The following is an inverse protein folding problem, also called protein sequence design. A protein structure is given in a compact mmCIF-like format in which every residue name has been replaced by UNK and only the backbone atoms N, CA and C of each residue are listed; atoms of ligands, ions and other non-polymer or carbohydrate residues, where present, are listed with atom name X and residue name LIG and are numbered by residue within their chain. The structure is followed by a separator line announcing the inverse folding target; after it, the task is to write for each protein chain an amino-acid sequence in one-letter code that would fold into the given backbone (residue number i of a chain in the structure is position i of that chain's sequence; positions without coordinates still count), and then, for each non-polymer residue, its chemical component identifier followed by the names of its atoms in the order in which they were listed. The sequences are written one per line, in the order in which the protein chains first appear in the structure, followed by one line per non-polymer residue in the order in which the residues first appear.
data_IF_843934868820
#
_entry.id   IF_843934868820
#
_cell.length_a   1.000
_cell.length_b   1.000
_cell.length_c   1.000
_cell.angle_alpha   90.00
_cell.angle_beta   90.00
_cell.angle_gamma   90.00
#
_symmetry.space_group_name_H-M   'P 1'
#
loop_
_entity.id
_entity.type
_entity.pdbx_description
1 polymer ?
#
# COMPACT_ATOMS: atom_id res chain seq x y z
N UNK A 1 -13.97 4.42 -4.23
CA UNK A 1 -13.58 2.95 -5.18
C UNK A 1 -12.63 2.37 -4.62
N UNK A 2 -12.86 1.03 -4.50
CA UNK A 2 -11.90 0.11 -3.73
C UNK A 2 -11.20 -0.40 -5.27
N UNK A 3 -9.67 -0.39 -4.35
CA UNK A 3 -8.49 -0.89 -6.14
C UNK A 3 -8.40 -2.24 -5.28
N UNK A 4 -7.71 -3.04 -6.45
CA UNK A 4 -6.65 -4.09 -6.29
C UNK A 4 -5.15 -3.96 -6.15
N UNK A 5 -4.72 -4.56 -5.69
CA UNK A 5 -3.15 -3.98 -5.14
C UNK A 5 -2.65 -3.78 -6.89
N UNK A 6 -3.02 -4.48 -7.80
CA UNK A 6 -2.58 -4.38 -8.97
C UNK A 6 -2.88 -2.55 -9.58
N UNK A 7 -3.92 -2.44 -9.42
CA UNK A 7 -4.69 -0.75 -9.63
C UNK A 7 -4.12 -0.30 -9.01
N UNK A 8 -3.64 -0.42 -7.69
CA UNK A 8 -3.30 0.63 -6.53
C UNK A 8 -1.98 0.91 -6.68
N UNK A 9 -0.88 -0.25 -6.83
CA UNK A 9 0.56 -0.06 -7.49
C UNK A 9 0.69 1.05 -8.60
N UNK A 10 0.09 0.70 -9.93
CA UNK A 10 -0.49 1.79 -10.60
C UNK A 10 -0.46 3.28 -10.65
N UNK A 11 -1.48 3.00 -9.18
CA UNK A 11 -1.70 4.51 -9.14
C UNK A 11 -0.78 5.26 -8.37
N UNK A 12 0.53 4.48 -7.90
CA UNK A 12 1.89 5.04 -7.29
C UNK A 12 3.30 4.56 -8.13
N UNK A 13 2.85 4.33 -9.19
CA UNK A 13 3.92 3.58 -10.22
C UNK A 13 4.82 3.01 -9.49
N UNK A 14 4.37 2.08 -8.78
CA UNK A 14 5.28 1.13 -8.56
C UNK A 14 4.76 -0.42 -8.29
N UNK A 15 5.58 -1.37 -8.38
CA UNK A 15 5.37 -2.39 -8.90
C UNK A 15 4.43 -3.12 -7.17
N UNK A 16 3.66 -4.10 -8.14
CA UNK A 16 2.73 -4.50 -6.73
C UNK A 16 3.47 -5.71 -5.87
N UNK A 17 4.54 -5.84 -5.78
CA UNK A 17 5.41 -6.91 -5.23
C UNK A 17 6.04 -6.01 -4.04
N UNK A 18 6.22 -4.82 -4.43
CA UNK A 18 6.42 -3.47 -3.26
C UNK A 18 5.49 -3.30 -2.30
N UNK A 19 4.51 -3.35 -2.49
CA UNK A 19 3.37 -3.15 -1.94
C UNK A 19 2.68 -4.21 -1.26
N UNK A 20 3.32 -5.81 -1.41
CA UNK A 20 3.11 -6.63 -0.98
C UNK A 20 4.22 -6.73 0.24
N UNK A 21 5.27 -6.27 -0.06
CA UNK A 21 6.20 -6.02 0.98
C UNK A 21 5.78 -5.07 1.95
N UNK A 22 5.38 -3.98 1.49
CA UNK A 22 4.50 -3.42 2.87
C UNK A 22 3.70 -3.66 3.72
N UNK A 23 2.74 -4.77 2.92
CA UNK A 23 1.62 -5.39 3.21
C UNK A 23 2.44 -6.20 4.53
N UNK A 24 3.56 -7.29 4.24
CA UNK A 24 4.67 -8.06 5.17
C UNK A 24 4.82 -7.21 6.72
N UNK A 25 5.74 -5.92 6.37
CA UNK A 25 6.00 -4.97 7.12
C UNK A 25 5.15 -3.94 7.71
N UNK A 26 3.46 -5.04 8.20
CA UNK A 26 2.54 -4.40 8.62
C UNK A 26 2.21 -2.73 8.13
N UNK A 27 2.73 -1.96 6.85
CA UNK A 27 2.89 -0.79 6.54
C UNK A 27 1.30 -0.12 6.20
N UNK A 28 0.83 -1.90 5.59
CA UNK A 28 -0.60 -1.69 4.30
C UNK A 28 -1.71 -2.50 4.66
N UNK A 29 -2.39 -2.27 4.18
CA UNK A 29 -3.52 -3.62 4.72
C UNK A 29 -4.65 -3.90 4.02
N UNK A 30 -5.39 -4.11 3.62
CA UNK A 30 -6.86 -4.41 2.53
C UNK A 30 -7.99 -3.81 3.53
N UNK A 31 -8.60 -3.60 3.15
CA UNK A 31 -9.97 -2.94 3.86
C UNK A 31 -11.17 -3.78 3.80
N UNK A 32 -10.78 -4.86 2.12
CA UNK A 32 -11.54 -5.67 2.35
C UNK A 32 -11.77 -6.51 1.79
N UNK A 33 -12.20 -7.93 1.21
CA UNK A 33 -12.11 -8.62 0.12
C UNK A 33 -13.32 -8.57 -1.09
N UNK A 34 -13.54 -8.68 -2.32
CA UNK A 34 -14.33 -8.98 -3.10
C UNK A 34 -15.24 -10.11 -3.34
N UNK A 35 -16.56 -10.48 -3.63
CA UNK A 35 -17.14 -11.64 -3.58
C UNK A 35 -16.18 -12.95 -4.15
N UNK A 36 -14.95 -12.78 -5.29
CA UNK A 36 -14.21 -14.02 -5.29
C UNK A 36 -12.92 -13.60 -4.50
N UNK A 37 -12.44 -13.21 -3.35
CA UNK A 37 -11.58 -13.58 -2.23
C UNK A 37 -10.81 -12.13 -2.46
N UNK A 38 -10.67 -11.53 -3.61
CA UNK A 38 -9.62 -10.99 -3.54
C UNK A 38 -9.56 -9.24 -3.23
N UNK A 39 -8.57 -9.00 -2.47
CA UNK A 39 -7.92 -7.58 -1.93
C UNK A 39 -8.30 -6.82 -2.14
N UNK A 40 -8.89 -5.82 -1.44
CA UNK A 40 -9.79 -4.54 -2.30
C UNK A 40 -9.14 -3.62 -1.18
N UNK A 41 -8.59 -2.46 -1.38
CA UNK A 41 -7.67 -1.48 -1.22
C UNK A 41 -8.92 0.28 -1.03
N UNK A 42 -8.79 0.59 -0.26
CA UNK A 42 -9.65 2.05 -0.14
C UNK A 42 -8.65 3.01 0.30
N UNK A 43 -9.57 4.49 0.58
CA UNK A 43 -8.50 5.56 0.52
C UNK A 43 -7.46 5.24 1.67
N UNK A 44 -7.49 4.49 2.94
CA UNK A 44 -6.60 4.35 3.74
C UNK A 44 -5.01 3.64 3.20
N UNK A 45 -5.35 2.73 2.35
CA UNK A 45 -4.06 2.75 1.64
C UNK A 45 -3.42 3.87 1.05
N UNK A 46 -4.46 4.97 0.34
CA UNK A 46 -3.88 5.68 -0.41
C UNK A 46 -3.29 6.33 0.44
N UNK A 47 -3.78 6.69 1.42
CA UNK A 47 -2.73 7.63 3.18
C UNK A 47 -1.73 6.80 3.12
N UNK A 48 -1.81 5.84 3.19
CA UNK A 48 -0.68 4.86 3.61
C UNK A 48 0.81 5.13 3.10
N UNK A 49 0.18 4.42 1.71
CA UNK A 49 1.17 4.62 0.51
C UNK A 49 1.85 6.01 0.57
N UNK A 50 0.92 7.51 0.32
CA UNK A 50 1.76 8.62 0.17
C UNK A 50 2.17 8.34 1.55
N UNK A 51 2.41 8.48 2.83
CA UNK A 51 3.07 8.34 3.73
C UNK A 51 4.72 7.68 4.27
N UNK A 52 4.07 6.70 3.05
CA UNK A 52 5.49 6.05 2.99
C UNK A 52 6.15 6.48 2.08
N UNK A 53 5.42 6.91 0.97
CA UNK A 53 6.77 7.66 -0.47
C UNK A 53 6.95 8.71 0.49
N UNK A 54 6.18 9.67 1.02
CA UNK A 54 7.02 11.05 1.28
C UNK A 54 8.05 10.83 2.46
N UNK A 55 7.68 9.71 3.09
CA UNK A 55 9.24 8.82 4.47
C UNK A 55 10.54 8.77 3.36
N UNK A 56 10.32 8.31 2.04
CA UNK A 56 11.45 7.50 1.73
C UNK A 56 11.95 8.65 1.12
N UNK A 57 11.28 9.79 0.45
CA UNK A 57 11.67 10.38 0.07
C UNK A 57 12.23 11.89 0.99
N UNK A 58 12.37 11.57 2.48
CA UNK A 58 12.84 12.29 3.29
C UNK A 58 14.42 11.31 3.60
N UNK A 59 14.40 10.37 3.40
CA UNK A 59 15.29 9.27 3.42
C UNK A 59 15.32 8.44 4.27
N UNK A 60 13.78 8.12 4.93
CA UNK A 60 13.92 7.02 6.01
C UNK A 60 13.81 5.68 5.25
N UNK A 61 14.07 5.12 6.17
CA UNK A 61 14.05 3.24 5.55
C UNK A 61 12.90 2.91 6.00
N UNK A 62 12.00 1.87 5.31
CA UNK A 62 10.76 1.29 5.11
C UNK A 62 11.05 0.38 6.87
N UNK A 63 12.10 -0.33 7.28
CA UNK A 63 12.17 -0.58 8.31
C UNK A 63 11.71 0.04 9.68
N UNK A 64 12.24 1.57 9.55
CA UNK A 64 12.22 3.07 10.38
C UNK A 64 10.54 3.81 9.99
N UNK A 65 10.10 2.83 9.33
CA UNK A 65 8.42 4.16 9.02
C UNK A 65 7.21 3.14 9.96
N UNK A 66 7.09 4.03 10.65
CA UNK A 66 5.90 3.01 12.00
C UNK A 66 4.64 4.38 11.40
N UNK A 67 3.47 3.53 11.61
CA UNK A 67 2.46 3.87 11.37
C UNK A 67 1.11 3.66 12.25
#
# INVERSE_FOLDING_TARGET
MPYTIGELARAFGRAPDALRYYERLGLLAPSGRSPGGVRLYGEEAFRRLRFIKEAQAAGLKLEDIAW
#
